data_IF_458051186116
#
_entry.id   IF_458051186116
#
_cell.length_a   1.000
_cell.length_b   1.000
_cell.length_c   1.000
_cell.angle_alpha   90.00
_cell.angle_beta   90.00
_cell.angle_gamma   90.00
#
_symmetry.space_group_name_H-M   'P 1'
#
loop_
_entity.id
_entity.type
_entity.pdbx_description
1 polymer ?
#
# COMPACT_ATOMS: atom_id res chain seq x y z
N UNK A 1 23.74 10.41 -14.02
CA UNK A 1 23.59 11.83 -13.17
C UNK A 1 22.60 11.58 -12.14
N UNK A 2 21.99 10.90 -12.30
CA UNK A 2 20.49 10.63 -11.05
C UNK A 2 21.22 10.05 -9.85
N UNK A 3 22.02 9.39 -10.03
CA UNK A 3 22.77 8.14 -8.65
C UNK A 3 23.67 9.37 -7.85
N UNK A 4 24.33 10.11 -8.08
CA UNK A 4 24.92 11.48 -7.27
C UNK A 4 23.72 11.88 -5.99
N UNK A 5 22.80 11.88 -6.11
CA UNK A 5 22.10 12.50 -5.24
C UNK A 5 20.78 11.73 -4.05
N UNK A 6 21.85 10.85 -4.33
CA UNK A 6 21.35 9.29 -2.76
C UNK A 6 21.79 9.94 -1.26
N UNK A 7 22.72 10.50 -1.23
CA UNK A 7 23.39 10.71 -0.21
C UNK A 7 23.02 11.99 0.70
N UNK A 8 22.68 13.09 0.46
CA UNK A 8 22.44 13.84 1.30
C UNK A 8 20.80 14.67 1.57
N UNK A 9 19.93 13.57 1.65
CA UNK A 9 18.35 13.94 1.90
C UNK A 9 18.21 12.97 3.30
N UNK A 10 18.63 12.76 4.40
CA UNK A 10 18.42 11.92 5.40
C UNK A 10 17.82 13.26 6.57
N UNK A 11 18.24 14.63 6.79
CA UNK A 11 17.95 15.55 7.85
C UNK A 11 16.50 16.12 7.48
N UNK A 12 17.01 16.80 5.86
CA UNK A 12 15.66 18.31 6.12
C UNK A 12 14.52 17.47 5.44
N UNK A 13 14.80 15.92 4.63
CA UNK A 13 13.76 15.30 4.70
C UNK A 13 13.09 15.01 6.02
N UNK A 14 13.63 14.49 6.72
CA UNK A 14 12.95 13.86 8.10
C UNK A 14 12.50 15.18 8.88
N UNK A 15 12.88 16.17 8.92
CA UNK A 15 12.23 17.30 8.80
C UNK A 15 11.41 17.85 8.72
N UNK A 16 11.14 18.03 7.02
CA UNK A 16 10.26 18.32 6.01
C UNK A 16 8.72 16.95 6.30
N UNK A 17 9.34 16.00 6.47
CA UNK A 17 8.31 14.81 6.49
C UNK A 17 7.59 15.00 8.10
N UNK A 18 8.78 15.24 8.85
CA UNK A 18 8.25 15.76 10.41
C UNK A 18 7.20 17.08 10.71
N UNK A 19 7.61 17.75 10.03
CA UNK A 19 6.72 18.78 10.04
C UNK A 19 5.68 18.62 9.09
N UNK A 20 5.43 17.69 7.99
CA UNK A 20 4.05 17.50 7.23
C UNK A 20 3.16 17.12 8.48
N UNK A 21 4.03 15.83 8.91
CA UNK A 21 3.26 15.26 9.68
C UNK A 21 3.24 15.47 10.99
N UNK A 22 3.86 16.61 11.87
CA UNK A 22 3.07 17.24 12.79
C UNK A 22 2.28 17.93 12.45
N UNK A 23 2.22 18.96 11.31
CA UNK A 23 0.94 19.40 10.91
C UNK A 23 -0.17 18.37 10.48
N UNK A 24 -0.09 17.10 9.90
CA UNK A 24 -1.08 15.85 9.68
C UNK A 24 -1.65 15.94 11.48
N UNK A 25 -0.70 15.77 12.67
CA UNK A 25 -0.87 15.18 13.92
C UNK A 25 -1.53 16.70 14.84
N UNK A 26 -1.14 17.81 14.02
CA UNK A 26 -1.85 19.01 14.68
C UNK A 26 -3.59 18.97 14.80
N UNK A 27 -3.53 18.60 13.00
CA UNK A 27 -4.98 18.44 12.41
C UNK A 27 -5.67 17.38 13.09
N UNK A 28 -4.68 16.03 13.56
CA UNK A 28 -5.69 15.33 13.65
C UNK A 28 -5.88 15.38 15.28
N UNK A 29 -4.70 15.64 16.27
CA UNK A 29 -5.37 16.32 17.77
C UNK A 29 -6.12 17.18 17.99
N UNK A 30 -6.07 18.35 16.99
CA UNK A 30 -7.59 19.59 17.19
C UNK A 30 -8.68 19.06 16.35
N UNK A 31 -8.80 18.20 15.89
CA UNK A 31 -9.90 17.11 15.54
C UNK A 31 -10.72 16.72 16.42
N UNK A 32 -9.81 16.34 17.56
CA UNK A 32 -11.05 15.88 19.05
C UNK A 32 -11.21 17.06 19.42
N UNK A 33 -11.61 18.39 18.95
CA UNK A 33 -11.95 19.65 20.01
C UNK A 33 -12.49 20.31 18.52
N UNK A 34 -13.83 20.12 18.02
CA UNK A 34 -14.95 20.67 17.35
C UNK A 34 -14.58 20.87 15.76
N UNK A 35 -14.53 20.03 14.85
CA UNK A 35 -14.51 20.59 13.47
C UNK A 35 -13.67 20.93 13.03
N UNK A 36 -12.96 19.68 12.54
CA UNK A 36 -11.70 19.39 11.50
C UNK A 36 -12.16 18.72 10.19
N UNK A 37 -11.39 19.10 9.16
CA UNK A 37 -10.93 18.85 7.72
C UNK A 37 -10.47 17.26 7.98
N UNK A 38 -10.96 16.13 6.87
CA UNK A 38 -10.38 14.84 6.90
C UNK A 38 -9.34 15.06 6.55
N UNK A 39 -8.11 14.10 7.10
CA UNK A 39 -6.78 13.97 6.74
C UNK A 39 -6.26 13.29 5.20
N UNK A 40 -7.46 12.57 5.15
CA UNK A 40 -8.03 12.03 3.64
C UNK A 40 -7.37 12.91 2.40
N UNK A 41 -7.57 14.50 2.24
CA UNK A 41 -7.79 15.38 2.06
C UNK A 41 -6.47 15.59 1.30
N UNK A 42 -5.22 15.82 1.91
CA UNK A 42 -4.03 15.17 1.54
C UNK A 42 -3.38 14.65 0.31
N UNK A 43 -3.90 13.38 0.59
CA UNK A 43 -3.54 12.44 -0.64
C UNK A 43 -4.75 12.68 -1.51
N UNK A 44 -6.28 13.29 -1.12
CA UNK A 44 -7.18 13.57 -2.10
C UNK A 44 -6.16 14.78 -3.39
N UNK A 45 -5.44 15.19 -3.19
CA UNK A 45 -4.87 16.20 -4.43
C UNK A 45 -4.24 14.93 -5.64
N UNK A 46 -4.16 14.39 -5.36
CA UNK A 46 -2.76 13.39 -6.05
C UNK A 46 -3.33 12.89 -6.91
N UNK A 47 -3.27 12.81 -8.42
CA UNK A 47 -3.88 12.32 -9.67
C UNK A 47 -4.74 10.95 -9.43
N UNK A 48 -6.36 11.24 -9.27
CA UNK A 48 -7.10 10.00 -9.87
C UNK A 48 -7.46 9.59 -11.08
N UNK A 49 -7.55 8.09 -11.09
CA UNK A 49 -7.35 7.50 -11.99
C UNK A 49 -8.83 6.33 -11.50
N UNK A 50 -9.63 6.27 -12.90
CA UNK A 50 -10.78 5.90 -12.78
C UNK A 50 -10.41 3.92 -13.07
N UNK A 51 -9.32 3.34 -12.85
CA UNK A 51 -8.77 1.98 -13.16
C UNK A 51 -7.31 1.96 -12.78
N UNK A 52 -7.00 0.81 -12.24
CA UNK A 52 -5.52 0.29 -11.64
C UNK A 52 -4.70 -0.16 -12.94
N UNK A 53 -3.68 0.47 -13.22
CA UNK A 53 -2.34 0.29 -13.89
C UNK A 53 -1.47 -0.60 -12.93
N UNK A 54 -1.13 -1.61 -13.90
CA UNK A 54 -0.02 -2.70 -13.76
C UNK A 54 1.09 -1.32 -12.91
N UNK A 55 2.17 -1.84 -12.14
CA UNK A 55 3.23 -1.20 -11.82
C UNK A 55 3.10 -0.30 -11.29
N UNK A 56 2.08 0.56 -10.96
CA UNK A 56 1.78 1.68 -10.46
C UNK A 56 1.21 1.57 -9.31
N UNK A 57 1.22 2.49 -8.11
CA UNK A 57 1.57 2.64 -6.05
C UNK A 57 -0.76 3.01 -6.61
N UNK A 58 -0.91 2.93 -5.75
CA UNK A 58 -2.32 3.82 -5.18
C UNK A 58 -2.81 3.11 -3.84
N UNK A 59 -3.49 4.32 -3.55
CA UNK A 59 -4.81 4.20 -2.29
C UNK A 59 -6.26 3.95 -2.59
N UNK A 60 -6.86 3.02 -1.97
CA UNK A 60 -8.32 3.19 -2.59
C UNK A 60 -9.43 2.60 -1.35
N UNK A 61 -10.81 2.98 -1.24
CA UNK A 61 -11.24 2.62 -0.37
C UNK A 61 -11.72 1.19 -1.02
N UNK A 62 -11.88 0.22 -0.06
CA UNK A 62 -12.05 -1.05 -0.52
C UNK A 62 -12.83 -1.82 0.53
N UNK A 63 -13.88 -2.49 -0.14
CA UNK A 63 -14.82 -3.26 1.05
C UNK A 63 -14.76 -4.93 0.68
N UNK A 64 -14.27 -5.87 0.50
CA UNK A 64 -14.51 -7.19 -0.02
C UNK A 64 -15.58 -7.88 0.26
N UNK A 65 -16.06 -8.44 -1.07
CA UNK A 65 -16.81 -9.03 -1.13
C UNK A 65 -17.49 -10.22 0.11
N UNK A 66 -15.97 -10.98 0.09
CA UNK A 66 -15.73 -12.14 1.10
C UNK A 66 -15.55 -11.97 2.39
N UNK A 67 -15.60 -10.61 2.97
CA UNK A 67 -15.40 -10.20 4.36
C UNK A 67 -15.88 -10.64 5.18
N UNK A 68 -16.71 -11.69 5.38
CA UNK A 68 -17.27 -12.39 6.48
C UNK A 68 -16.68 -14.14 6.63
N UNK A 69 -15.30 -14.06 6.02
CA UNK A 69 -14.96 -14.81 5.83
C UNK A 69 -13.31 -14.94 6.16
N UNK A 70 -12.81 -13.58 5.82
CA UNK A 70 -11.64 -13.22 6.10
C UNK A 70 -11.28 -13.13 7.20
N UNK A 71 -10.37 -13.77 8.03
CA UNK A 71 -9.83 -12.96 9.49
C UNK A 71 -9.57 -11.68 9.61
N UNK A 72 -8.64 -11.06 8.73
CA UNK A 72 -8.80 -9.57 8.68
C UNK A 72 -8.53 -8.95 7.26
N UNK A 73 -8.95 -7.68 6.98
CA UNK A 73 -8.56 -7.01 5.58
C UNK A 73 -8.10 -5.48 5.82
N UNK A 74 -7.65 -4.80 4.91
CA UNK A 74 -7.75 -3.86 5.10
C UNK A 74 -8.41 -2.86 4.18
N UNK A 75 -8.99 -1.78 4.49
CA UNK A 75 -10.37 -1.35 4.04
C UNK A 75 -9.81 -0.21 3.06
N UNK A 76 -8.24 0.86 3.43
CA UNK A 76 -7.88 1.48 2.82
C UNK A 76 -6.51 1.37 2.89
N UNK A 77 -5.97 0.08 1.60
CA UNK A 77 -4.84 -0.71 0.94
C UNK A 77 -4.05 0.56 0.06
N UNK A 78 -2.73 0.37 0.37
CA UNK A 78 -1.69 0.97 -0.08
C UNK A 78 -1.08 -0.33 -1.74
N UNK A 79 -1.63 -0.25 -1.94
CA UNK A 79 -1.78 -1.55 -3.46
C UNK A 79 -0.48 -1.32 -4.94
N UNK A 80 -0.21 -2.15 -5.26
CA UNK A 80 0.58 -2.03 -6.69
C UNK A 80 0.29 -3.59 -7.25
N UNK A 81 -0.56 -2.97 -8.52
CA UNK A 81 -1.52 -4.37 -8.97
C UNK A 81 0.00 -4.66 -9.91
N UNK A 82 -0.20 -5.94 -10.12
CA UNK A 82 0.34 -6.82 -10.78
C UNK A 82 0.13 -7.68 -11.58
N UNK A 83 -0.76 -8.61 -11.60
CA UNK A 83 -1.66 -9.45 -12.48
C UNK A 83 -3.46 -8.83 -12.63
N UNK A 84 -3.84 -8.70 -13.85
CA UNK A 84 -5.67 -8.99 -13.89
C UNK A 84 -6.25 -10.46 -13.58
N UNK A 85 -7.00 -10.75 -13.13
CA UNK A 85 -7.80 -11.83 -13.08
C UNK A 85 -8.96 -11.56 -13.66
N UNK A 86 -9.79 -12.88 -13.97
CA UNK A 86 -11.71 -12.69 -14.10
C UNK A 86 -12.10 -11.77 -15.44
N UNK A 87 -11.16 -11.72 -16.53
CA UNK A 87 -11.44 -10.64 -17.78
C UNK A 87 -11.30 -9.32 -17.52
N UNK A 88 -10.00 -9.08 -16.20
CA UNK A 88 -9.75 -7.65 -15.85
C UNK A 88 -10.92 -6.95 -14.93
N UNK A 89 -11.68 -7.97 -14.69
CA UNK A 89 -12.84 -7.44 -13.22
C UNK A 89 -11.90 -7.70 -12.29
N UNK A 90 -11.42 -8.16 -11.84
CA UNK A 90 -10.25 -8.05 -11.14
C UNK A 90 -8.97 -7.96 -10.85
N UNK A 91 -7.99 -7.69 -9.72
CA UNK A 91 -6.59 -7.49 -9.62
C UNK A 91 -5.68 -7.91 -8.71
N UNK A 92 -4.96 -8.96 -8.56
CA UNK A 92 -3.88 -9.07 -8.10
C UNK A 92 -3.46 -7.88 -7.95
N UNK A 93 -2.46 -7.78 -6.63
CA UNK A 93 -1.82 -6.49 -6.06
C UNK A 93 -0.87 -7.14 -4.87
N UNK A 94 0.23 -6.51 -4.55
CA UNK A 94 1.06 -6.45 -3.35
C UNK A 94 0.06 -4.65 -2.47
N UNK A 95 -0.10 -5.66 -1.35
CA UNK A 95 -1.33 -4.89 -0.28
C UNK A 95 0.47 -4.44 0.67
N UNK A 96 1.18 -3.10 0.39
CA UNK A 96 2.48 -2.95 1.48
C UNK A 96 2.15 -2.82 2.81
N UNK A 97 0.49 -2.20 3.67
CA UNK A 97 0.26 -2.21 5.06
C UNK A 97 0.36 -3.70 5.31
N UNK A 98 0.36 -4.86 4.77
CA UNK A 98 0.41 -6.04 5.76
C UNK A 98 2.20 -6.63 6.27
N UNK A 99 3.24 -5.57 5.84
CA UNK A 99 4.34 -5.54 6.12
C UNK A 99 4.57 -4.33 7.29
N UNK A 100 5.25 -4.87 8.51
CA UNK A 100 5.86 -3.61 9.06
C UNK A 100 6.49 -2.55 7.81
N UNK A 101 6.63 -1.03 8.62
CA UNK A 101 7.38 0.13 7.91
C UNK A 101 8.92 -0.64 7.03
N UNK A 102 9.54 -1.21 8.00
CA UNK A 102 11.37 -1.32 7.64
C UNK A 102 11.15 -2.91 6.63
N UNK A 103 9.96 -3.27 6.47
CA UNK A 103 9.91 -5.20 5.40
C UNK A 103 8.95 -4.43 3.75
N UNK A 104 8.26 -3.34 4.23
CA UNK A 104 7.54 -2.57 3.03
C UNK A 104 9.13 -1.76 2.40
N UNK A 105 9.72 -0.95 3.11
CA UNK A 105 11.20 -0.75 2.27
C UNK A 105 12.09 -1.50 1.90
N UNK A 106 12.21 -2.57 2.17
CA UNK A 106 12.97 -3.94 1.78
C UNK A 106 12.54 -4.60 0.46
N UNK A 107 11.11 -4.94 1.31
CA UNK A 107 10.37 -5.39 -0.55
C UNK A 107 10.60 -4.23 -1.63
N UNK A 108 10.31 -3.19 -1.73
CA UNK A 108 10.40 -1.77 -2.36
C UNK A 108 11.92 -1.64 -2.94
N UNK A 109 12.66 -1.92 -2.14
CA UNK A 109 14.17 -2.10 -2.68
C UNK A 109 14.27 -3.16 -4.10
N UNK A 110 13.62 -4.35 -3.53
CA UNK A 110 13.98 -5.27 -4.40
C UNK A 110 13.46 -4.87 -5.87
N UNK A 111 12.15 -4.30 -5.70
CA UNK A 111 11.12 -4.29 -6.52
C UNK A 111 11.56 -2.89 -7.54
N UNK A 112 12.17 -1.55 -7.35
CA UNK A 112 12.85 -0.76 -7.89
C UNK A 112 13.60 -1.29 -8.96
N UNK A 113 14.20 -2.29 -8.90
CA UNK A 113 14.96 -3.48 -10.23
C UNK A 113 14.48 -3.75 -10.99
N UNK A 114 12.86 -3.36 -10.99
CA UNK A 114 11.93 -3.39 -12.23
C UNK A 114 11.45 -1.72 -12.59
N UNK A 115 12.32 -0.95 -12.04
CA UNK A 115 11.27 0.39 -12.15
C UNK A 115 11.67 0.51 -14.24
N UNK A 116 10.81 1.07 -14.71
CA UNK A 116 10.67 1.39 -16.13
C UNK A 116 10.56 2.89 -16.11
N UNK A 117 11.59 3.64 -16.22
CA UNK A 117 11.98 5.13 -16.68
C UNK A 117 12.10 5.87 -17.86
N UNK A 118 11.91 5.10 -19.25
CA UNK A 118 12.13 5.21 -20.35
C UNK A 118 10.91 5.66 -21.09
N UNK A 119 9.40 5.31 -20.06
CA UNK A 119 8.32 5.90 -20.55
C UNK A 119 7.91 7.51 -19.96
N UNK A 120 7.02 8.15 -20.61
CA UNK A 120 6.43 9.40 -20.30
C UNK A 120 5.96 9.39 -18.66
N UNK A 121 5.62 8.30 -18.12
CA UNK A 121 5.38 8.18 -16.80
C UNK A 121 5.74 7.00 -16.35
N UNK A 122 6.77 6.91 -15.06
CA UNK A 122 7.69 5.90 -14.69
C UNK A 122 6.67 4.67 -13.90
N UNK A 123 7.15 3.44 -13.70
CA UNK A 123 6.07 2.62 -13.45
C UNK A 123 6.98 1.11 -12.68
N UNK A 124 6.67 0.12 -12.36
CA UNK A 124 7.09 -1.03 -12.00
C UNK A 124 6.69 -1.92 -13.17
N UNK A 125 7.69 -2.35 -14.53
CA UNK A 125 7.35 -3.62 -15.07
C UNK A 125 7.77 -4.49 -13.99
N UNK A 126 6.69 -5.20 -13.28
CA UNK A 126 6.86 -6.40 -12.35
C UNK A 126 5.36 -6.89 -12.78
N UNK A 127 5.46 -8.42 -12.86
CA UNK A 127 4.08 -9.34 -12.78
C UNK A 127 4.28 -10.31 -11.68
N UNK A 128 3.50 -10.75 -11.42
CA UNK A 128 3.08 -11.93 -10.43
C UNK A 128 4.42 -13.18 -10.65
N UNK A 129 4.71 -13.34 -12.08
CA UNK A 129 5.29 -14.53 -12.34
C UNK A 129 6.57 -14.16 -12.12
N UNK A 130 7.39 -12.93 -11.96
CA UNK A 130 8.52 -12.26 -11.19
C UNK A 130 8.96 -12.68 -9.81
N UNK A 131 7.45 -12.65 -9.20
CA UNK A 131 7.49 -12.88 -7.72
C UNK A 131 7.35 -13.62 -7.07
N UNK A 132 6.56 -14.59 -7.85
CA UNK A 132 5.99 -16.09 -7.42
C UNK A 132 6.87 -17.25 -6.58
N UNK A 133 8.14 -17.00 -6.69
CA UNK A 133 8.96 -18.52 -6.35
C UNK A 133 9.19 -17.68 -4.96
N UNK A 134 9.06 -16.69 -4.03
CA UNK A 134 9.37 -15.87 -3.26
C UNK A 134 10.80 -16.74 -2.28
N UNK A 135 11.33 -16.67 -2.93
CA UNK A 135 12.71 -17.04 -2.47
C UNK A 135 13.56 -15.91 -2.58
N UNK A 136 13.58 -14.63 -3.62
CA UNK A 136 14.05 -12.99 -3.54
C UNK A 136 12.76 -12.41 -2.84
N UNK A 137 11.50 -12.62 -3.27
CA UNK A 137 10.86 -11.66 -2.72
C UNK A 137 9.68 -12.28 -1.76
N UNK A 138 10.63 -12.63 -0.41
CA UNK A 138 9.34 -13.23 0.10
C UNK A 138 8.87 -12.51 1.00
N UNK A 139 9.08 -11.40 1.47
CA UNK A 139 7.87 -10.21 1.66
C UNK A 139 6.87 -9.81 0.92
N UNK A 140 7.20 -10.15 -0.30
CA UNK A 140 5.97 -9.80 -1.01
C UNK A 140 4.56 -11.23 -0.52
N UNK A 141 4.93 -12.20 -0.28
CA UNK A 141 4.20 -13.27 0.28
C UNK A 141 3.22 -13.03 0.84
N UNK A 142 2.75 -12.13 1.96
CA UNK A 142 1.93 -11.80 3.04
C UNK A 142 0.80 -10.51 2.14
N UNK A 143 1.34 -9.81 1.58
CA UNK A 143 1.09 -8.32 0.35
C UNK A 143 0.05 -9.03 -0.70
N UNK A 144 0.36 -9.97 -1.28
CA UNK A 144 -0.53 -10.66 -2.44
C UNK A 144 -2.28 -10.72 -1.64
N UNK A 145 -2.75 -10.07 -2.37
CA UNK A 145 -4.55 -10.07 -1.98
C UNK A 145 -5.39 -9.95 -3.68
N UNK A 146 -6.09 -10.41 -3.75
CA UNK A 146 -7.07 -10.72 -4.94
C UNK A 146 -8.09 -9.41 -4.40
N UNK A 147 -8.25 -8.26 -5.43
CA UNK A 147 -9.20 -7.25 -5.39
C UNK A 147 -10.32 -7.64 -6.56
N UNK A 148 -11.30 -7.43 -6.18
CA UNK A 148 -12.52 -7.21 -7.16
C UNK A 148 -12.87 -6.49 -7.32
N UNK A 149 -12.94 -5.65 -8.89
CA UNK A 149 -12.60 -4.68 -8.86
C UNK A 149 -14.04 -4.05 -9.64
N UNK A 150 -15.27 -4.90 -9.12
CA UNK A 150 -16.74 -4.94 -9.92
C UNK A 150 -17.62 -4.12 -8.86
N UNK A 151 -18.79 -3.66 -9.16
CA UNK A 151 -20.05 -3.87 -8.65
C UNK A 151 -19.54 -2.19 -7.67
N UNK A 152 -19.45 -2.50 -6.00
CA UNK A 152 -19.88 -1.76 -5.66
C UNK A 152 -18.38 -1.68 -4.36
N UNK A 153 -17.54 -2.80 -4.12
CA UNK A 153 -16.31 -3.27 -3.27
C UNK A 153 -15.07 -2.27 -3.22
N UNK A 154 -14.80 -1.60 -4.68
CA UNK A 154 -14.42 -0.17 -4.54
C UNK A 154 -14.91 0.90 -3.89
N UNK A 155 -14.95 1.70 -3.19
CA UNK A 155 -15.92 2.40 -2.62
C UNK A 155 -15.19 3.72 -2.96
N UNK A 156 -14.11 4.56 -3.77
CA UNK A 156 -13.64 5.49 -4.16
C UNK A 156 -13.10 5.31 -5.64
N UNK A 157 -12.59 6.63 -6.77
CA UNK A 157 -11.38 6.54 -7.25
C UNK A 157 -10.37 6.31 -6.92
N UNK A 158 -9.42 5.43 -7.45
CA UNK A 158 -8.00 5.39 -7.28
C UNK A 158 -6.86 6.58 -7.23
N UNK A 159 -6.35 6.46 -6.03
CA UNK A 159 -5.67 8.00 -5.62
C UNK A 159 -4.15 7.18 -6.42
N UNK A 160 -3.66 7.52 -7.32
CA UNK A 160 -2.38 7.39 -7.59
C UNK A 160 -1.26 8.05 -7.08
N UNK A 161 -0.36 7.22 -6.61
CA UNK A 161 1.42 7.85 -6.19
C UNK A 161 2.39 7.74 -6.75
N UNK A 162 2.43 9.31 -7.02
CA UNK A 162 3.86 9.12 -7.96
C UNK A 162 4.97 8.45 -8.08
N UNK A 163 5.79 8.25 -8.55
CA UNK A 163 7.49 7.73 -8.04
C UNK A 163 8.15 8.39 -7.19
N UNK A 164 8.44 9.71 -7.54
CA UNK A 164 8.55 10.47 -6.53
C UNK A 164 7.84 10.20 -5.13
N UNK A 165 7.07 9.91 -5.23
CA UNK A 165 6.22 9.73 -3.89
C UNK A 165 5.85 8.57 -2.78
N UNK A 166 6.54 7.48 -3.66
CA UNK A 166 6.46 6.23 -3.16
C UNK A 166 7.29 5.94 -1.69
N UNK A 167 8.01 6.41 -1.10
CA UNK A 167 9.20 6.32 0.15
C UNK A 167 7.83 6.74 1.09
N UNK A 168 7.31 8.27 0.78
CA UNK A 168 6.62 8.67 1.73
C UNK A 168 5.57 7.83 2.05
N UNK A 169 4.85 7.29 1.04
CA UNK A 169 3.35 7.08 1.04
C UNK A 169 3.90 5.58 1.68
N UNK A 170 5.15 4.63 1.52
CA UNK A 170 5.32 3.35 2.37
C UNK A 170 5.70 3.62 3.58
N UNK A 171 5.98 4.60 4.27
CA UNK A 171 5.97 5.34 6.10
C UNK A 171 4.60 6.21 6.28
N UNK A 172 3.83 6.19 5.42
CA UNK A 172 2.45 6.78 5.99
C UNK A 172 1.61 5.76 6.97
N UNK A 173 0.97 6.16 8.50
CA UNK A 173 0.56 5.06 9.07
C UNK A 173 -1.04 5.14 9.09
N UNK A 174 -1.59 4.94 7.70
CA UNK A 174 -3.13 4.35 7.24
C UNK A 174 -3.28 3.31 7.23
N UNK A 175 -3.28 2.91 7.30
CA UNK A 175 -2.97 1.05 7.15
C UNK A 175 -4.64 1.24 8.21
N UNK A 176 -5.55 0.68 7.46
CA UNK A 176 -6.93 0.63 8.16
C UNK A 176 -7.68 -0.80 8.33
N UNK A 177 -6.98 -1.90 9.12
CA UNK A 177 -7.24 -3.25 9.18
C UNK A 177 -8.52 -3.49 9.59
N UNK A 178 -9.78 -4.28 9.60
CA UNK A 178 -11.07 -4.59 10.06
C UNK A 178 -10.96 -6.05 9.93
N UNK A 179 -11.80 -6.68 11.18
CA UNK A 179 -11.43 -7.85 11.43
C UNK A 179 -12.60 -8.50 11.06
N UNK A 180 -13.04 -9.98 10.86
CA UNK A 180 -14.23 -10.74 10.02
C UNK A 180 -15.28 -10.17 10.22
N UNK A 181 -15.69 -9.76 9.08
CA UNK A 181 -17.57 -9.40 9.01
C UNK A 181 -17.31 -7.52 9.27
N UNK A 182 -16.05 -7.47 9.18
CA UNK A 182 -16.44 -5.68 9.06
C UNK A 182 -16.07 -4.97 10.79
N UNK A 183 -15.73 -5.72 11.80
CA UNK A 183 -15.58 -5.25 13.26
C UNK A 183 -14.38 -4.75 13.15
N UNK A 184 -13.84 -3.97 14.42
CA UNK A 184 -12.80 -3.08 14.84
C UNK A 184 -11.95 -4.62 15.97
N UNK A 185 -10.73 -4.34 15.95
CA UNK A 185 -10.69 -5.49 17.11
C UNK A 185 -8.71 -6.05 16.73
N UNK A 186 -8.74 -6.15 15.32
CA UNK A 186 -7.74 -6.65 14.78
C UNK A 186 -6.63 -5.72 15.20
N UNK A 187 -5.13 -5.44 15.00
CA UNK A 187 -4.51 -4.59 15.63
C UNK A 187 -3.11 -4.74 14.22
N UNK A 188 -3.02 -3.91 14.15
CA UNK A 188 -2.01 -3.48 13.52
C UNK A 188 -0.57 -4.37 13.58
N UNK A 189 -0.15 -4.54 14.76
CA UNK A 189 1.03 -5.43 15.76
C UNK A 189 0.65 -7.10 15.02
N UNK A 190 -0.83 -6.66 15.44
CA UNK A 190 -0.88 -8.54 14.86
C UNK A 190 -0.69 -9.19 13.62
N UNK A 191 -1.24 -8.15 12.90
CA UNK A 191 -1.26 -8.47 11.17
C UNK A 191 0.36 -8.72 10.48
N UNK A 192 1.17 -7.91 11.67
CA UNK A 192 2.57 -7.83 11.17
C UNK A 192 3.17 -9.04 11.87
N UNK A 193 2.51 -9.35 12.88
CA UNK A 193 2.94 -10.77 13.64
C UNK A 193 2.79 -12.21 12.39
N UNK A 194 1.95 -11.99 12.07
CA UNK A 194 1.27 -13.31 10.78
C UNK A 194 1.79 -12.84 9.65
N UNK A 195 2.03 -11.93 9.33
CA UNK A 195 3.50 -11.41 7.80
C UNK A 195 4.41 -12.06 8.21
N UNK A 196 4.99 -11.50 9.09
CA UNK A 196 6.43 -12.42 9.63
C UNK A 196 6.56 -13.89 9.86
N UNK A 197 5.48 -14.23 9.93
CA UNK A 197 5.23 -15.78 10.39
C UNK A 197 5.50 -16.29 8.99
N UNK A 198 4.33 -15.69 8.16
CA UNK A 198 4.17 -16.29 6.53
C UNK A 198 5.76 -16.27 6.35
N UNK A 199 6.23 -15.18 6.10
CA UNK A 199 7.56 -15.17 5.52
C UNK A 199 8.61 -16.23 6.13
N UNK A 200 9.02 -16.24 7.65
CA UNK A 200 9.66 -16.94 8.36
C UNK A 200 9.58 -18.68 8.05
N UNK A 201 7.98 -19.26 8.15
CA UNK A 201 7.72 -20.77 8.31
C UNK A 201 7.14 -20.88 7.19
N UNK A 202 7.32 -19.92 6.10
CA UNK A 202 6.54 -20.45 4.63
C UNK A 202 5.31 -21.07 4.94
N UNK A 203 4.29 -20.16 5.52
CA UNK A 203 3.18 -21.14 6.13
C UNK A 203 2.16 -20.24 4.41
N UNK A 204 1.38 -21.04 4.28
CA UNK A 204 0.22 -20.54 3.73
C UNK A 204 -1.26 -20.43 4.32
N UNK A 205 -0.98 -19.11 4.75
CA UNK A 205 -2.09 -18.34 5.75
C UNK A 205 -3.15 -17.72 4.37
N UNK A 206 -4.60 -18.34 4.55
CA UNK A 206 -5.43 -18.05 3.62
C UNK A 206 -4.84 -17.01 2.84
N UNK A 207 -4.93 -16.91 1.41
CA UNK A 207 -5.30 -15.67 0.26
C UNK A 207 -6.41 -15.70 -0.63
#
# INVERSE_FOLDING_TARGET
MALRKLSHIEDDAVEWLREKYEKLRHSLIVARVGSIKNPYNIISEGSREKELKLGRMYFFHYQPKTKKKLPYYDIFPLVIPIKPYNGGRGMLGMNFHYLPYRLREKLMKKLIGFLNEEELEAYLHVSYNDIKGFTRFKEAKPTLHKYDLTGSYVRSQFIHIEPNEWTTALHLPVEEFRSRGGAMGVTKAEVWGDSKDIIEHHKIKFI
#
